data_IF_686231379732
#
_entry.id   IF_686231379732
#
_cell.length_a   1.000
_cell.length_b   1.000
_cell.length_c   1.000
_cell.angle_alpha   90.00
_cell.angle_beta   90.00
_cell.angle_gamma   90.00
#
_symmetry.space_group_name_H-M   'P 1'
#
loop_
_entity.id
_entity.type
_entity.pdbx_description
1 polymer ?
#
# COMPACT_ATOMS: atom_id res chain seq x y z
N UNK A 1 -20.11 -16.03 7.03
CA UNK A 1 -18.89 -15.67 6.44
C UNK A 1 -17.72 -14.71 7.51
N UNK A 2 -17.13 -15.12 7.39
CA UNK A 2 -15.70 -13.98 8.33
C UNK A 2 -16.00 -12.80 7.58
N UNK A 3 -16.11 -11.33 8.07
CA UNK A 3 -15.45 -10.75 7.13
C UNK A 3 -14.12 -10.11 7.80
N UNK A 4 -13.78 -9.48 6.78
CA UNK A 4 -12.67 -8.17 7.10
C UNK A 4 -12.76 -7.01 7.12
N UNK A 5 -11.77 -5.97 7.48
CA UNK A 5 -11.97 -4.37 7.45
C UNK A 5 -10.45 -4.19 6.96
N UNK A 6 -10.74 -3.36 5.99
CA UNK A 6 -9.84 -2.76 5.00
C UNK A 6 -9.62 -1.10 4.97
N UNK A 7 -8.45 -1.13 4.57
CA UNK A 7 -8.18 0.38 4.48
C UNK A 7 -7.97 0.61 3.19
N UNK A 8 -8.77 1.46 2.02
CA UNK A 8 -8.87 1.46 1.01
C UNK A 8 -8.22 3.17 0.38
N UNK A 9 -7.13 3.44 -0.39
CA UNK A 9 -7.11 4.27 -0.78
C UNK A 9 -8.10 5.38 -1.45
N UNK A 10 -8.01 6.38 -1.11
CA UNK A 10 -9.28 7.35 -1.66
C UNK A 10 -9.51 7.65 -2.94
N UNK A 11 -10.87 7.80 -3.19
CA UNK A 11 -11.38 7.90 -4.56
C UNK A 11 -11.07 9.06 -5.55
N UNK A 12 -10.40 8.14 -6.16
CA UNK A 12 -10.09 9.32 -7.51
C UNK A 12 -8.60 9.70 -7.38
N UNK A 13 -8.12 9.30 -6.65
CA UNK A 13 -7.14 8.83 -6.08
C UNK A 13 -5.59 9.02 -7.84
N UNK A 14 -4.53 9.29 -8.10
CA UNK A 14 -4.07 8.46 -8.98
C UNK A 14 -3.49 7.04 -8.87
N UNK A 15 -3.04 7.05 -7.74
CA UNK A 15 -2.69 5.89 -6.59
C UNK A 15 -3.30 4.93 -6.81
N UNK A 16 -4.77 5.22 -7.03
CA UNK A 16 -5.59 3.52 -6.65
C UNK A 16 -5.73 3.36 -8.41
N UNK A 17 -5.96 4.05 -9.17
CA UNK A 17 -5.58 3.58 -10.84
C UNK A 17 -4.05 3.16 -10.78
N UNK A 18 -3.18 3.48 -10.65
CA UNK A 18 -1.90 3.36 -10.62
C UNK A 18 -1.87 1.90 -10.10
N UNK A 19 -2.37 1.55 -9.37
CA UNK A 19 -2.00 0.25 -8.50
C UNK A 19 -3.01 -0.41 -8.58
N UNK A 20 -4.27 -0.60 -8.97
CA UNK A 20 -5.18 -1.23 -9.77
C UNK A 20 -4.51 -1.85 -11.53
N UNK A 21 -4.20 -1.00 -12.04
CA UNK A 21 -3.35 -1.60 -13.09
C UNK A 21 -2.29 -2.64 -13.25
N UNK A 22 -1.43 -1.98 -12.20
CA UNK A 22 -0.11 -2.86 -11.56
C UNK A 22 -0.61 -4.27 -11.23
N UNK A 23 -1.80 -4.36 -10.09
CA UNK A 23 -2.30 -5.82 -9.44
C UNK A 23 -2.97 -6.61 -10.97
N UNK A 24 -4.28 -5.44 -11.08
CA UNK A 24 -5.00 -6.33 -12.23
C UNK A 24 -4.43 -7.04 -13.50
N UNK A 25 -3.36 -6.02 -13.57
CA UNK A 25 -2.71 -6.86 -14.90
C UNK A 25 -1.43 -7.37 -15.18
N UNK A 26 -0.63 -5.97 -14.40
CA UNK A 26 0.87 -5.67 -14.73
C UNK A 26 1.50 -6.93 -14.15
N UNK A 27 1.42 -6.82 -13.05
CA UNK A 27 2.16 -8.03 -11.42
C UNK A 27 1.73 -9.55 -12.00
N UNK A 28 0.61 -9.87 -12.33
CA UNK A 28 -0.19 -11.04 -12.99
C UNK A 28 0.53 -11.56 -14.08
N UNK A 29 0.84 -10.65 -15.22
CA UNK A 29 1.08 -11.46 -16.59
C UNK A 29 3.05 -11.59 -16.37
N UNK A 30 3.57 -11.03 -15.45
CA UNK A 30 5.05 -11.51 -15.29
C UNK A 30 5.08 -12.95 -14.46
N UNK A 31 3.86 -13.58 -13.97
CA UNK A 31 3.58 -14.68 -12.93
C UNK A 31 2.82 -15.88 -14.29
N UNK A 32 2.39 -15.82 -15.18
CA UNK A 32 1.25 -16.22 -16.41
C UNK A 32 -0.30 -17.03 -15.40
N UNK A 33 -0.39 -15.79 -14.69
CA UNK A 33 -1.36 -15.84 -13.63
C UNK A 33 -2.49 -14.67 -14.60
N UNK A 34 -3.39 -15.47 -13.59
CA UNK A 34 -5.19 -14.82 -14.36
C UNK A 34 -5.00 -13.25 -13.61
N UNK A 35 -5.31 -12.43 -14.47
CA UNK A 35 -5.97 -11.12 -13.93
C UNK A 35 -6.82 -11.60 -12.14
N UNK A 36 -6.11 -11.62 -11.30
CA UNK A 36 -7.18 -11.27 -9.75
C UNK A 36 -8.06 -9.46 -10.10
N UNK A 37 -9.01 -10.05 -9.40
CA UNK A 37 -10.05 -8.80 -9.07
C UNK A 37 -9.80 -8.60 -7.35
N UNK A 38 -8.36 -7.91 -7.29
CA UNK A 38 -8.20 -7.19 -6.31
C UNK A 38 -7.89 -5.79 -6.22
N UNK A 39 -8.41 -5.35 -5.00
CA UNK A 39 -8.39 -3.84 -5.19
C UNK A 39 -7.62 -3.32 -4.45
N UNK A 40 -6.51 -2.02 -4.73
CA UNK A 40 -5.78 -1.81 -3.84
C UNK A 40 -6.40 -1.22 -2.42
N UNK A 41 -5.46 -2.04 -1.15
CA UNK A 41 -6.28 -2.32 -0.19
C UNK A 41 -5.33 -2.07 1.25
N UNK A 42 -5.23 -2.28 2.07
CA UNK A 42 -4.50 -2.82 3.43
C UNK A 42 -5.37 -3.26 4.24
N UNK A 43 -4.96 -4.99 4.72
CA UNK A 43 -6.19 -5.42 5.71
C UNK A 43 -5.73 -5.19 6.78
N UNK A 44 -6.72 -4.48 8.16
CA UNK A 44 -6.46 -3.82 9.39
C UNK A 44 -7.19 -5.18 9.87
N UNK A 45 -7.78 -5.81 10.16
CA UNK A 45 -8.76 -6.92 10.48
C UNK A 45 -9.07 -8.00 9.76
N UNK A 46 -8.13 -9.24 10.05
CA UNK A 46 -9.53 -10.54 9.40
C UNK A 46 -10.34 -10.96 10.35
N UNK A 47 -11.46 -11.87 10.25
CA UNK A 47 -12.23 -12.27 11.28
C UNK A 47 -13.10 -11.74 11.69
N UNK A 48 -13.79 -10.76 11.34
CA UNK A 48 -14.82 -9.79 11.82
C UNK A 48 -16.48 -10.55 12.36
N UNK A 49 -17.05 -10.09 13.35
CA UNK A 49 -18.20 -10.63 13.30
C UNK A 49 -19.10 -9.77 13.68
N UNK A 50 -19.82 -9.22 12.80
CA UNK A 50 -20.79 -8.05 12.93
C UNK A 50 -22.73 -7.84 13.48
N UNK A 51 -21.98 -9.44 14.33
CA UNK A 51 -23.40 -9.16 15.56
C UNK A 51 -24.44 -9.38 14.84
N UNK A 52 -24.75 -9.79 13.46
CA UNK A 52 -26.30 -9.23 12.75
C UNK A 52 -26.87 -8.36 12.12
N UNK A 53 -25.83 -7.41 12.43
CA UNK A 53 -25.69 -6.06 11.58
C UNK A 53 -25.20 -6.00 10.52
N UNK A 54 -25.98 -4.91 9.39
CA UNK A 54 -25.18 -4.92 8.10
C UNK A 54 -23.85 -4.58 8.26
N UNK A 55 -22.74 -4.86 7.42
CA UNK A 55 -21.19 -4.94 7.50
C UNK A 55 -21.20 -2.81 8.03
N UNK A 56 -22.01 -2.47 6.82
CA UNK A 56 -21.80 -0.81 7.02
C UNK A 56 -22.33 -0.08 7.83
N UNK A 57 -23.43 -0.78 8.67
CA UNK A 57 -24.10 -0.36 10.15
C UNK A 57 -23.37 -0.73 10.91
N UNK A 58 -22.79 -1.83 11.63
CA UNK A 58 -21.43 -1.80 12.27
C UNK A 58 -20.47 -1.09 12.16
N UNK A 59 -20.00 -0.71 10.43
CA UNK A 59 -18.63 -0.11 10.85
C UNK A 59 -19.06 1.77 10.87
N UNK A 60 -20.38 1.98 10.78
CA UNK A 60 -20.35 3.10 11.46
C UNK A 60 -20.92 3.36 12.87
N UNK A 61 -21.13 2.56 13.48
CA UNK A 61 -20.87 2.16 15.18
C UNK A 61 -19.97 2.38 15.78
N UNK A 62 -18.62 2.30 15.17
CA UNK A 62 -17.43 2.24 15.25
C UNK A 62 -17.08 3.41 15.94
N UNK A 63 -16.48 3.85 17.03
CA UNK A 63 -16.00 5.09 17.96
C UNK A 63 -14.64 5.12 16.85
N UNK A 64 -14.25 6.18 15.96
CA UNK A 64 -12.64 6.22 15.57
C UNK A 64 -12.15 6.78 16.40
N UNK A 65 -10.68 6.99 16.55
CA UNK A 65 -9.72 7.92 16.91
C UNK A 65 -10.05 9.08 16.02
N UNK A 66 -9.54 10.63 16.67
CA UNK A 66 -9.68 11.92 15.88
C UNK A 66 -8.04 12.14 15.23
N UNK A 67 -7.99 11.07 13.66
CA UNK A 67 -6.93 11.47 13.41
C UNK A 67 -6.89 12.77 12.39
N UNK A 68 -6.08 13.22 12.14
CA UNK A 68 -5.31 14.57 11.82
C UNK A 68 -6.57 15.47 11.06
N UNK A 69 -7.64 16.60 11.77
CA UNK A 69 -8.26 17.35 11.50
C UNK A 69 -8.71 18.03 10.25
N UNK A 70 -7.38 17.88 9.32
CA UNK A 70 -6.93 18.54 8.31
C UNK A 70 -7.40 17.22 6.83
N UNK A 71 -7.38 16.26 7.12
CA UNK A 71 -7.55 14.80 6.16
C UNK A 71 -8.41 13.83 7.11
N UNK A 72 -8.79 13.51 7.98
CA UNK A 72 -9.42 12.38 8.69
C UNK A 72 -9.02 11.37 8.03
N UNK A 73 -8.00 11.08 7.60
CA UNK A 73 -7.14 9.99 6.98
C UNK A 73 -6.09 9.27 7.91
N UNK A 74 -5.79 7.86 7.68
CA UNK A 74 -4.86 7.26 8.21
C UNK A 74 -4.35 7.03 7.28
N UNK A 75 -2.77 8.26 7.55
CA UNK A 75 -1.35 8.07 6.31
C UNK A 75 -0.98 6.78 6.59
N UNK A 76 -0.73 5.61 5.33
CA UNK A 76 0.03 4.45 5.64
C UNK A 76 1.38 5.07 4.51
N UNK A 77 2.48 4.11 5.07
CA UNK A 77 3.55 4.56 4.56
C UNK A 77 3.98 3.05 3.67
N UNK A 78 4.29 2.86 2.57
CA UNK A 78 4.95 1.42 2.33
C UNK A 78 5.98 1.74 2.53
N UNK A 79 7.03 0.24 2.15
CA UNK A 79 8.15 0.02 2.19
C UNK A 79 8.85 -0.56 1.37
N UNK A 80 9.04 -1.61 1.76
CA UNK A 80 9.72 -2.68 1.02
C UNK A 80 8.70 -3.72 -0.16
N UNK A 81 8.82 -4.16 -1.18
CA UNK A 81 8.02 -5.72 -2.06
C UNK A 81 8.46 -6.40 -1.32
N UNK A 82 7.72 -7.30 -0.91
CA UNK A 82 8.27 -8.43 -0.32
C UNK A 82 7.54 -9.83 -1.30
N UNK A 83 8.15 -10.99 -0.96
CA UNK A 83 7.74 -12.00 -1.68
C UNK A 83 6.95 -13.12 -0.25
N UNK A 84 5.78 -13.30 -0.28
CA UNK A 84 5.35 -14.20 0.62
C UNK A 84 5.42 -16.06 0.63
N UNK A 85 5.29 -16.75 1.19
CA UNK A 85 5.31 -18.18 1.41
C UNK A 85 3.53 -18.42 1.39
N UNK A 86 2.54 -17.95 1.70
CA UNK A 86 0.92 -17.48 1.83
C UNK A 86 0.68 -17.20 0.25
N UNK A 87 -0.37 -18.03 -0.53
CA UNK A 87 -0.70 -17.79 -1.56
C UNK A 87 -1.48 -16.36 -2.26
N UNK A 88 -1.69 -16.14 -0.76
CA UNK A 88 -3.11 -14.81 -0.79
C UNK A 88 -2.37 -13.72 -0.29
N UNK A 89 -0.86 -13.89 0.26
CA UNK A 89 -0.12 -13.25 0.08
C UNK A 89 1.03 -12.76 -0.90
N UNK A 90 1.00 -13.13 -1.72
CA UNK A 90 2.45 -14.04 -2.57
C UNK A 90 3.42 -13.25 -2.97
N UNK A 91 3.03 -11.42 -3.05
CA UNK A 91 3.37 -10.65 -3.42
C UNK A 91 2.95 -9.64 -2.87
N UNK A 92 3.53 -9.02 -2.04
CA UNK A 92 2.99 -7.79 -0.92
C UNK A 92 4.00 -6.27 -0.80
N UNK A 93 3.80 -5.62 -0.22
CA UNK A 93 4.62 -4.40 0.25
C UNK A 93 4.01 -4.61 1.48
N UNK A 94 5.52 -4.23 2.15
CA UNK A 94 5.06 -4.09 3.76
C UNK A 94 5.06 -2.80 4.13
N UNK A 95 4.42 -2.22 5.28
CA UNK A 95 4.07 -1.36 5.99
C UNK A 95 4.89 -0.73 6.99
N UNK A 96 5.55 0.66 7.16
CA UNK A 96 6.09 0.99 7.75
C UNK A 96 5.75 0.51 9.56
N UNK A 97 5.61 0.67 10.31
CA UNK A 97 5.28 0.55 11.66
C UNK A 97 4.72 2.43 11.96
N UNK A 98 3.08 2.29 12.32
CA UNK A 98 2.97 3.23 11.99
C UNK A 98 1.72 3.22 13.61
N UNK A 99 2.46 4.26 14.56
CA UNK A 99 1.80 3.64 16.11
C UNK A 99 -0.17 4.14 15.65
N UNK A 100 -0.57 4.75 15.17
CA UNK A 100 -1.99 4.93 14.29
C UNK A 100 -2.45 3.92 13.77
N UNK A 101 -1.64 3.20 12.71
CA UNK A 101 -2.12 2.39 12.42
C UNK A 101 -2.67 1.34 13.34
N UNK A 102 -1.30 0.89 14.28
CA UNK A 102 -1.52 -0.03 15.56
C UNK A 102 -2.71 -0.20 16.48
N UNK A 103 -3.10 1.42 16.31
CA UNK A 103 -4.15 1.69 17.65
C UNK A 103 -5.58 1.59 16.76
N UNK A 104 -5.43 2.20 15.38
CA UNK A 104 -6.61 1.64 14.43
C UNK A 104 -6.97 0.20 14.59
N UNK A 105 -6.21 -0.85 14.02
CA UNK A 105 -6.32 -2.29 14.10
C UNK A 105 -6.06 -3.08 15.55
N UNK A 106 -5.73 -2.04 16.30
CA UNK A 106 -6.03 -2.95 17.89
C UNK A 106 -7.64 -2.53 18.15
N UNK A 107 -8.45 -0.95 17.71
CA UNK A 107 -9.78 -0.95 17.75
C UNK A 107 -10.59 -1.79 17.50
N UNK A 108 -10.19 -2.26 15.67
CA UNK A 108 -10.73 -2.72 14.80
C UNK A 108 -11.02 -4.22 15.35
N UNK A 109 -10.08 -4.61 16.08
CA UNK A 109 -10.32 -6.19 16.29
C UNK A 109 -10.61 -6.93 17.43
N UNK A 110 -10.78 -5.19 18.27
CA UNK A 110 -11.68 -5.09 19.70
C UNK A 110 -12.89 -5.30 19.41
N UNK A 111 -13.40 -4.49 18.45
CA UNK A 111 -14.62 -4.30 18.55
C UNK A 111 -15.44 -5.48 17.62
N UNK A 112 -14.41 -6.27 16.63
CA UNK A 112 -14.88 -7.07 15.80
C UNK A 112 -14.63 -9.03 15.79
N UNK A 113 -13.64 -8.95 17.01
CA UNK A 113 -12.94 -10.12 17.15
C UNK A 113 -12.94 -10.55 18.47
N UNK A 114 -12.30 -9.80 19.60
CA UNK A 114 -11.65 -10.32 20.80
C UNK A 114 -12.66 -9.76 21.78
N UNK A 115 -13.54 -8.68 21.68
CA UNK A 115 -14.48 -7.64 22.83
C UNK A 115 -13.31 -7.62 23.88
N UNK A 116 -11.66 -7.96 23.86
CA UNK A 116 -10.95 -7.87 24.90
C UNK A 116 -10.03 -6.70 24.77
N UNK A 117 -9.82 -5.23 25.36
CA UNK A 117 -8.71 -4.40 24.95
C UNK A 117 -7.52 -4.65 25.07
N UNK A 118 -7.12 -5.67 26.04
CA UNK A 118 -5.58 -5.57 26.28
C UNK A 118 -5.40 -6.98 25.02
N UNK A 119 -5.82 -8.13 25.21
CA UNK A 119 -5.60 -8.86 23.75
C UNK A 119 -5.63 -8.27 22.54
N UNK A 120 -6.59 -7.53 22.17
CA UNK A 120 -5.95 -6.38 20.82
C UNK A 120 -5.09 -5.80 20.71
N UNK A 121 -5.16 -4.96 21.71
CA UNK A 121 -3.65 -4.59 22.06
C UNK A 121 -2.45 -5.18 21.90
N UNK A 122 -2.06 -6.10 22.31
CA UNK A 122 -1.24 -7.33 22.46
C UNK A 122 -0.71 -7.66 21.03
N UNK A 123 -1.99 -8.31 20.20
CA UNK A 123 -2.39 -9.12 18.91
C UNK A 123 -1.67 -7.36 17.97
N UNK A 124 -1.92 -6.16 17.65
CA UNK A 124 -2.03 -5.17 17.19
C UNK A 124 -0.37 -4.69 17.60
N UNK A 125 0.44 -4.89 18.70
CA UNK A 125 2.10 -4.74 18.84
C UNK A 125 2.29 -6.04 18.46
N UNK A 126 2.20 -6.97 18.76
CA UNK A 126 3.36 -8.28 18.37
C UNK A 126 2.87 -9.09 17.38
N UNK A 127 1.47 -9.18 16.69
CA UNK A 127 0.85 -10.12 15.71
C UNK A 127 0.27 -9.40 14.33
N UNK A 128 0.34 -7.91 14.70
CA UNK A 128 -0.51 -7.60 13.35
C UNK A 128 0.20 -6.71 12.53
N UNK A 129 0.95 -7.53 11.15
CA UNK A 129 1.55 -7.47 10.11
C UNK A 129 1.12 -6.64 8.95
N UNK A 130 0.54 -5.31 8.63
CA UNK A 130 0.21 -5.13 7.79
C UNK A 130 0.79 -4.89 6.18
N UNK A 131 0.30 -5.35 5.24
CA UNK A 131 0.31 -5.67 4.37
C UNK A 131 0.05 -5.39 3.06
N UNK A 132 0.16 -4.36 2.10
CA UNK A 132 -0.32 -3.77 0.74
C UNK A 132 -0.83 -4.88 0.22
N UNK A 133 -1.59 -5.82 -0.72
CA UNK A 133 -1.01 -7.17 -1.48
C UNK A 133 -0.86 -6.04 -2.93
N UNK A 134 0.18 -7.39 -3.57
CA UNK A 134 -0.41 -7.31 -5.05
C UNK A 134 -0.38 -8.48 -6.00
N UNK A 135 -0.24 -9.34 -5.31
CA UNK A 135 -0.01 -10.48 -6.36
C UNK A 135 -1.01 -11.91 -5.03
N UNK A 136 -1.60 -12.29 -5.48
CA UNK A 136 -2.52 -13.41 -5.08
C UNK A 136 -2.12 -14.87 -5.88
N UNK A 137 -1.35 -15.69 -5.78
CA UNK A 137 -0.83 -16.80 -6.28
C UNK A 137 -0.46 -18.10 -5.98
N UNK A 138 -0.69 -19.09 -6.66
CA UNK A 138 0.34 -19.91 -5.75
C UNK A 138 1.56 -20.27 -7.08
N UNK A 139 2.14 -19.53 -6.79
CA UNK A 139 3.79 -19.98 -7.17
C UNK A 139 5.03 -19.76 -6.07
N UNK A 140 6.06 -20.89 -6.58
CA UNK A 140 7.05 -20.66 -5.66
C UNK A 140 7.75 -19.62 -5.10
N UNK A 141 7.60 -19.34 -4.03
CA UNK A 141 8.56 -18.13 -3.28
C UNK A 141 9.45 -17.92 -4.35
N UNK A 142 10.62 -18.51 -4.36
CA UNK A 142 11.69 -18.62 -5.07
C UNK A 142 11.64 -17.62 -6.15
N UNK A 143 10.81 -18.31 -7.08
CA UNK A 143 10.20 -17.72 -8.72
C UNK A 143 9.97 -15.86 -8.22
N UNK A 144 9.09 -15.74 -7.12
CA UNK A 144 8.10 -14.14 -7.20
C UNK A 144 9.79 -13.34 -6.08
N UNK A 145 10.92 -13.91 -5.34
CA UNK A 145 11.97 -13.48 -5.06
C UNK A 145 12.55 -12.96 -6.36
N UNK A 146 12.59 -13.62 -7.37
CA UNK A 146 13.59 -13.07 -8.47
C UNK A 146 13.29 -11.96 -9.21
N UNK A 147 11.42 -11.95 -9.18
CA UNK A 147 11.12 -10.90 -9.20
C UNK A 147 10.74 -9.90 -8.92
N UNK A 148 11.07 -9.51 -8.01
CA UNK A 148 11.10 -8.42 -6.78
C UNK A 148 11.63 -7.00 -7.49
N UNK A 149 12.45 -7.10 -7.98
CA UNK A 149 13.90 -5.87 -8.76
C UNK A 149 12.76 -5.43 -9.88
N UNK A 150 12.02 -6.30 -10.58
CA UNK A 150 11.32 -6.34 -12.03
C UNK A 150 10.05 -4.91 -11.52
N UNK A 151 9.33 -5.43 -10.25
CA UNK A 151 8.04 -4.88 -9.50
C UNK A 151 8.33 -4.15 -9.10
N UNK A 152 9.38 -3.68 -8.27
CA UNK A 152 10.00 -2.20 -7.82
C UNK A 152 10.08 -0.95 -8.80
N UNK A 153 10.56 -1.72 -9.54
CA UNK A 153 10.96 -0.71 -11.08
C UNK A 153 10.03 -0.19 -11.95
N UNK A 154 8.76 -1.40 -11.86
CA UNK A 154 6.99 -1.22 -12.30
C UNK A 154 6.15 -0.17 -11.38
N UNK A 155 6.48 -0.34 -10.08
CA UNK A 155 6.07 0.54 -9.31
C UNK A 155 6.43 1.65 -9.07
N UNK A 156 7.73 1.68 -9.52
CA UNK A 156 8.74 3.41 -9.19
C UNK A 156 8.18 4.39 -11.05
N UNK A 157 8.05 3.30 -12.03
CA UNK A 157 7.20 3.79 -13.09
C UNK A 157 5.78 4.13 -12.88
N UNK A 158 5.06 3.54 -12.22
CA UNK A 158 4.26 3.82 -11.82
C UNK A 158 3.39 5.27 -11.42
N UNK A 159 4.71 5.24 -10.17
CA UNK A 159 4.18 6.46 -9.07
C UNK A 159 5.30 7.61 -9.56
N UNK A 160 6.49 7.16 -11.14
CA UNK A 160 6.60 8.48 -11.75
C UNK A 160 5.79 9.06 -12.39
N UNK A 161 5.15 8.40 -13.03
CA UNK A 161 4.09 8.85 -13.98
C UNK A 161 3.08 9.28 -13.18
N UNK A 162 2.56 9.73 -12.18
CA UNK A 162 1.60 9.98 -11.03
C UNK A 162 2.15 11.58 -11.30
N UNK A 163 2.97 11.94 -10.94
CA UNK A 163 4.10 13.12 -11.04
C UNK A 163 4.53 13.88 -12.10
N UNK A 164 4.73 13.20 -13.10
CA UNK A 164 4.63 13.35 -14.56
C UNK A 164 3.64 13.93 -15.24
N UNK A 165 2.34 13.39 -14.62
CA UNK A 165 0.88 13.73 -15.32
C UNK A 165 0.65 14.95 -14.55
N UNK A 166 1.20 15.08 -13.11
CA UNK A 166 0.87 16.74 -12.25
C UNK A 166 1.83 17.90 -12.43
N UNK A 167 2.52 17.57 -13.35
CA UNK A 167 3.65 18.94 -13.54
C UNK A 167 5.24 19.08 -13.08
N UNK A 168 5.40 17.60 -12.49
CA UNK A 168 6.38 17.55 -11.78
C UNK A 168 7.48 16.94 -12.70
N UNK A 169 8.44 17.75 -13.52
CA UNK A 169 9.59 17.50 -14.26
C UNK A 169 10.23 16.99 -13.50
N UNK A 170 10.54 15.07 -13.65
CA UNK A 170 11.29 14.36 -13.21
C UNK A 170 12.48 14.84 -14.24
N UNK A 171 13.31 15.36 -13.53
CA UNK A 171 14.56 15.59 -14.24
C UNK A 171 15.81 14.46 -13.72
N UNK A 172 15.87 13.28 -14.45
CA UNK A 172 17.06 12.19 -14.08
C UNK A 172 18.11 13.01 -15.15
N UNK A 173 19.05 13.74 -14.25
CA UNK A 173 19.90 14.74 -14.72
C UNK A 173 21.00 13.24 -14.99
N UNK A 174 21.33 12.58 -16.00
CA UNK A 174 22.47 12.04 -16.34
C UNK A 174 24.02 12.93 -15.90
N UNK A 175 24.76 12.62 -14.58
CA UNK A 175 25.63 13.17 -13.97
C UNK A 175 26.89 12.60 -15.08
N UNK A 176 27.30 13.39 -16.02
CA UNK A 176 28.46 13.31 -16.72
C UNK A 176 29.50 14.35 -16.23
N UNK A 177 30.35 14.84 -15.58
CA UNK A 177 31.51 15.45 -15.16
C UNK A 177 32.35 15.01 -16.65
N UNK A 178 32.15 16.52 -17.30
CA UNK A 178 33.75 17.07 -17.46
C UNK A 178 33.74 18.30 -18.11
N UNK A 179 34.48 19.51 -17.47
CA UNK A 179 35.60 20.44 -18.02
C UNK A 179 34.90 21.97 -18.77
N UNK A 180 35.64 22.57 -18.10
CA UNK A 180 35.50 24.07 -19.36
C UNK A 180 35.02 25.59 -18.93
N UNK A 181 36.20 26.20 -18.20
CA UNK A 181 35.53 27.27 -17.79
C UNK A 181 35.81 28.64 -18.92
N UNK A 182 35.47 29.58 -18.54
CA UNK A 182 35.73 30.69 -19.09
C UNK A 182 34.90 31.68 -20.50
N UNK A 183 34.87 32.71 -20.04
CA UNK A 183 34.57 33.91 -20.87
C UNK A 183 33.50 35.08 -20.96
N UNK A 184 33.79 36.42 -20.37
CA UNK A 184 33.23 37.37 -20.44
C UNK A 184 33.29 38.22 -21.43
N UNK A 185 32.69 38.52 -22.00
CA UNK A 185 33.01 39.89 -23.09
C UNK A 185 31.48 40.45 -23.58
N UNK A 186 31.62 41.74 -23.03
CA UNK A 186 30.86 43.05 -23.25
C UNK A 186 31.11 43.22 -24.42
N UNK A 187 29.66 43.71 -25.49
CA UNK A 187 29.61 44.15 -26.20
C UNK A 187 28.48 45.09 -26.69
N UNK A 188 28.38 46.26 -26.70
CA UNK A 188 27.39 47.52 -27.42
C UNK A 188 26.82 47.35 -28.50
N UNK A 189 25.29 47.57 -28.66
CA UNK A 189 24.67 48.45 -29.19
C UNK A 189 23.34 48.81 -29.42
#
# INVERSE_FOLDING_TARGET
MPLSIWLEPHKGNPFTKAFDELISDTIPRNFSQKAHNLSPHVEITPDVEVGGKSPQEWLDSLEFPDFKAEFKEVVVTLDQVQADDAPERKMNISIKDDTNLQTLAALCRRAGVTQDEAKAQSWAKNDFQPVFGLLHADVPTEEVKRKVPLVEMKIGFAIGDIFACCGGTLCMGDGGEEGGAVGDVEGDA
#
